data_IF_170427993432
#
_entry.id   IF_170427993432
#
_cell.length_a   1.000
_cell.length_b   1.000
_cell.length_c   1.000
_cell.angle_alpha   90.00
_cell.angle_beta   90.00
_cell.angle_gamma   90.00
#
_symmetry.space_group_name_H-M   'P 1'
#
loop_
_entity.id
_entity.type
_entity.pdbx_description
1 polymer ?
#
# COMPACT_ATOMS: atom_id res chain seq x y z
N UNK A 1 0.83 21.01 -22.17
CA UNK A 1 -0.33 20.52 -21.66
C UNK A 1 -0.29 19.39 -21.63
N UNK A 2 0.40 18.14 -20.76
CA UNK A 2 -0.06 16.96 -21.12
C UNK A 2 0.44 15.71 -20.29
N UNK A 3 0.98 16.35 -19.26
CA UNK A 3 1.43 15.87 -18.08
C UNK A 3 1.03 16.26 -16.97
N UNK A 4 0.09 16.80 -16.95
CA UNK A 4 -0.63 16.87 -15.00
C UNK A 4 -2.14 16.15 -15.14
N UNK A 5 -2.27 15.45 -16.12
CA UNK A 5 -3.89 14.62 -16.13
C UNK A 5 -3.14 13.27 -15.55
N UNK A 6 -1.99 12.61 -15.64
CA UNK A 6 -1.92 11.86 -15.08
C UNK A 6 -1.93 11.53 -13.44
N UNK A 7 -1.74 12.60 -12.83
CA UNK A 7 -1.28 12.84 -11.42
C UNK A 7 -2.77 13.03 -10.73
N UNK A 8 -3.90 13.19 -11.38
CA UNK A 8 -5.38 13.22 -10.62
C UNK A 8 -5.83 11.84 -10.74
N UNK A 9 -5.48 10.55 -11.40
CA UNK A 9 -6.12 9.69 -11.42
C UNK A 9 -5.69 8.39 -10.63
N UNK A 10 -4.48 8.41 -10.01
CA UNK A 10 -4.10 7.78 -8.30
C UNK A 10 -4.21 8.03 -7.38
N UNK A 11 -4.51 9.47 -7.59
CA UNK A 11 -4.30 10.48 -6.49
C UNK A 11 -6.29 10.07 -5.36
N UNK A 12 -6.99 9.34 -5.97
CA UNK A 12 -8.39 9.39 -5.53
C UNK A 12 -8.52 7.74 -4.96
N UNK A 13 -8.10 6.80 -5.63
CA UNK A 13 -8.06 5.22 -5.10
C UNK A 13 -6.99 4.86 -4.21
N UNK A 14 -5.74 5.69 -3.76
CA UNK A 14 -4.62 5.71 -2.82
C UNK A 14 -4.45 7.15 -1.93
N UNK A 15 -4.62 8.37 -2.22
CA UNK A 15 -4.68 9.56 -1.61
C UNK A 15 -5.79 10.13 -1.16
N UNK A 16 -6.76 10.56 -1.63
CA UNK A 16 -8.30 11.15 -1.22
C UNK A 16 -8.30 12.54 -1.14
N UNK A 17 -6.88 13.02 -2.22
CA UNK A 17 -6.95 14.34 -2.50
C UNK A 17 -6.64 14.43 -3.90
N UNK A 18 -7.08 15.67 -3.95
CA UNK A 18 -6.69 15.85 -5.62
C UNK A 18 -5.46 16.82 -5.71
N UNK A 19 -4.54 16.66 -6.44
CA UNK A 19 -3.12 17.33 -6.78
C UNK A 19 -3.35 18.44 -6.90
N UNK A 20 -3.57 19.71 -6.13
CA UNK A 20 -3.23 21.21 -6.25
C UNK A 20 -1.44 21.21 -6.56
N UNK A 21 -1.35 22.23 -8.01
CA UNK A 21 -0.17 22.59 -8.28
C UNK A 21 0.53 24.30 -7.39
N UNK A 22 1.00 24.32 -6.53
CA UNK A 22 1.30 25.02 -6.53
C UNK A 22 2.96 26.03 -6.17
N UNK A 23 3.21 27.03 -6.70
CA UNK A 23 4.41 27.36 -7.25
C UNK A 23 5.26 27.66 -5.95
N UNK A 24 6.73 28.12 -5.86
CA UNK A 24 7.75 27.92 -5.25
C UNK A 24 7.60 29.06 -4.32
N UNK A 25 8.63 28.85 -3.08
CA UNK A 25 9.36 30.07 -2.50
C UNK A 25 10.64 29.28 -1.14
N UNK A 26 11.84 29.64 -1.53
CA UNK A 26 13.34 29.04 -0.96
C UNK A 26 13.14 28.98 0.16
N UNK A 27 14.37 28.44 0.88
CA UNK A 27 15.34 27.78 1.58
C UNK A 27 15.79 27.18 2.25
N UNK A 28 17.67 27.25 2.31
CA UNK A 28 18.54 26.30 2.68
C UNK A 28 18.07 25.23 3.87
N UNK A 29 18.01 24.13 3.78
CA UNK A 29 18.49 22.98 4.22
C UNK A 29 18.64 21.59 3.20
N UNK A 30 19.47 20.29 3.21
CA UNK A 30 19.68 19.49 2.51
C UNK A 30 17.76 19.35 1.90
N UNK A 31 18.03 19.80 0.68
CA UNK A 31 17.01 19.93 -0.10
C UNK A 31 16.39 18.33 -0.14
N UNK A 32 15.35 17.80 0.23
CA UNK A 32 14.66 16.54 0.59
C UNK A 32 14.31 16.82 -0.75
N UNK A 33 14.72 15.40 -1.72
CA UNK A 33 14.08 15.41 -3.09
C UNK A 33 12.91 15.35 -3.24
N UNK A 34 11.86 15.90 -4.46
CA UNK A 34 10.68 16.24 -4.56
C UNK A 34 9.75 15.60 -4.30
N UNK A 35 10.57 13.77 -4.49
CA UNK A 35 10.12 12.45 -4.12
C UNK A 35 10.00 12.09 -2.41
N UNK A 36 11.04 12.68 -2.10
CA UNK A 36 11.35 12.43 -0.38
C UNK A 36 9.97 13.42 0.24
N UNK A 37 9.87 14.70 -0.58
CA UNK A 37 8.78 15.46 -0.19
C UNK A 37 7.42 15.01 -0.55
N UNK A 38 7.23 14.14 -1.49
CA UNK A 38 5.70 13.76 -2.05
C UNK A 38 5.94 12.50 -1.08
N UNK A 39 6.66 11.21 -0.33
CA UNK A 39 6.56 10.48 0.29
C UNK A 39 6.03 11.12 1.70
N UNK A 40 6.84 11.98 2.26
CA UNK A 40 6.61 12.52 3.57
C UNK A 40 4.82 13.28 3.68
N UNK A 41 4.76 13.54 2.63
CA UNK A 41 3.76 14.54 2.12
C UNK A 41 2.23 13.54 2.60
N UNK A 42 2.33 11.96 2.03
CA UNK A 42 1.21 11.13 1.88
C UNK A 42 1.32 10.20 2.86
N UNK A 43 2.33 9.94 3.41
CA UNK A 43 3.17 8.53 4.27
C UNK A 43 3.26 8.70 5.71
N UNK A 44 3.76 9.76 5.68
CA UNK A 44 4.25 10.34 7.49
C UNK A 44 3.32 9.73 8.51
N UNK A 45 2.37 10.02 8.09
CA UNK A 45 0.91 10.13 8.80
C UNK A 45 -0.20 9.40 7.81
N UNK A 46 0.31 7.84 7.47
CA UNK A 46 -0.66 7.18 7.18
C UNK A 46 -0.66 6.13 7.70
N UNK A 47 -1.98 5.05 8.15
CA UNK A 47 -1.67 4.26 9.02
C UNK A 47 -1.84 2.84 8.16
N UNK A 48 -1.78 3.11 6.71
CA UNK A 48 -1.73 1.62 5.97
C UNK A 48 -0.45 1.24 5.64
N UNK A 49 -0.40 0.47 5.05
CA UNK A 49 1.05 -0.21 4.33
C UNK A 49 2.02 0.22 3.85
N UNK A 50 0.96 1.31 3.17
CA UNK A 50 2.41 2.55 2.59
C UNK A 50 2.78 3.45 3.89
N UNK A 51 2.29 3.57 5.00
CA UNK A 51 2.80 4.73 5.69
C UNK A 51 3.58 4.05 6.49
N UNK A 52 3.26 2.57 7.18
CA UNK A 52 4.06 1.70 7.46
C UNK A 52 5.38 1.69 7.29
N UNK A 53 5.01 0.88 5.96
CA UNK A 53 6.53 0.73 4.87
C UNK A 53 7.62 2.38 4.91
N UNK A 54 6.73 2.91 4.49
CA UNK A 54 7.65 4.54 4.92
C UNK A 54 8.38 4.58 6.47
N UNK A 55 7.75 4.52 7.55
CA UNK A 55 8.25 4.74 8.98
C UNK A 55 9.27 3.05 9.01
N UNK A 56 9.05 2.40 8.03
CA UNK A 56 9.60 1.26 8.43
C UNK A 56 9.89 0.59 9.35
N UNK A 57 7.95 0.29 9.82
CA UNK A 57 7.51 -0.21 11.25
C UNK A 57 7.74 -2.08 11.25
N UNK A 58 7.99 -2.42 12.02
CA UNK A 58 8.30 -4.08 12.33
C UNK A 58 6.82 -4.72 12.00
N UNK A 59 5.66 -3.49 12.09
CA UNK A 59 4.20 -4.11 11.76
C UNK A 59 3.99 -4.59 10.69
N UNK A 60 4.58 -4.36 9.81
CA UNK A 60 4.50 -3.77 8.48
C UNK A 60 4.01 -5.50 8.06
N UNK A 61 4.45 -6.17 7.89
CA UNK A 61 4.29 -7.82 7.72
C UNK A 61 2.80 -8.33 8.56
N UNK A 62 2.55 -7.83 9.23
CA UNK A 62 1.71 -8.36 9.93
C UNK A 62 0.23 -7.90 9.40
N UNK A 63 0.46 -6.00 9.23
CA UNK A 63 -0.76 -5.50 8.70
C UNK A 63 -1.00 -6.13 7.46
N UNK A 64 -0.01 -6.63 6.65
CA UNK A 64 -0.15 -7.08 5.21
C UNK A 64 -0.71 -8.26 5.03
N UNK A 65 -0.59 -9.70 6.06
CA UNK A 65 -1.15 -10.70 6.34
C UNK A 65 -2.38 -10.85 6.68
N UNK A 66 -2.41 -9.59 7.68
CA UNK A 66 -4.33 -9.04 8.39
C UNK A 66 -4.92 -8.83 6.69
N UNK A 67 -4.55 -7.99 6.25
CA UNK A 67 -5.58 -7.25 4.83
C UNK A 67 -5.85 -8.05 4.04
N UNK A 68 -4.89 -9.16 3.44
CA UNK A 68 -4.85 -10.78 2.61
C UNK A 68 -6.03 -11.55 2.72
N UNK A 69 -5.70 -11.87 4.39
CA UNK A 69 -6.87 -12.69 5.51
C UNK A 69 -8.32 -11.57 5.41
N UNK A 70 -8.41 -10.92 5.57
CA UNK A 70 -9.47 -9.74 5.94
C UNK A 70 -10.95 -9.76 4.51
N UNK A 71 -9.57 -9.41 3.26
CA UNK A 71 -9.90 -10.06 1.66
C UNK A 71 -10.46 -10.76 1.49
N UNK A 72 -9.79 -11.87 1.56
CA UNK A 72 -10.11 -13.47 1.53
C UNK A 72 -11.39 -14.22 2.07
N UNK A 73 -11.73 -13.96 3.73
CA UNK A 73 -12.63 -13.74 4.07
C UNK A 73 -14.06 -13.04 3.53
N UNK A 74 -14.10 -12.11 2.91
CA UNK A 74 -14.78 -11.28 2.14
C UNK A 74 -15.09 -12.19 0.77
N UNK A 75 -14.25 -13.00 0.25
CA UNK A 75 -14.22 -13.99 -0.72
C UNK A 75 -13.80 -12.67 -1.58
N UNK A 76 -12.76 -11.89 -1.60
CA UNK A 76 -11.72 -10.97 -2.71
C UNK A 76 -10.57 -11.84 -2.58
N UNK A 77 -10.45 -13.06 -2.96
CA UNK A 77 -9.06 -13.57 -3.01
C UNK A 77 -8.37 -13.16 -4.34
N UNK A 78 -9.04 -12.90 -5.79
CA UNK A 78 -8.21 -12.23 -6.12
C UNK A 78 -7.20 -11.24 -5.83
N UNK A 79 -7.20 -9.95 -4.66
CA UNK A 79 -6.24 -9.59 -4.47
C UNK A 79 -5.10 -10.43 -3.70
N UNK A 80 -5.31 -11.46 -3.26
CA UNK A 80 -4.18 -12.61 -2.33
C UNK A 80 -3.55 -13.23 -3.89
N UNK A 81 -4.59 -13.46 -5.02
CA UNK A 81 -3.26 -14.50 -6.29
C UNK A 81 -3.06 -13.36 -7.09
N UNK A 82 -3.17 -11.77 -6.83
CA UNK A 82 -2.73 -11.01 -7.55
C UNK A 82 -1.33 -10.85 -6.80
N UNK A 83 -1.16 -10.17 -5.67
CA UNK A 83 -0.28 -9.89 -4.73
C UNK A 83 1.37 -10.83 -4.58
N UNK A 84 0.42 -11.85 -4.01
CA UNK A 84 1.21 -13.02 -3.67
C UNK A 84 1.67 -13.75 -5.13
N UNK A 85 1.22 -14.04 -6.10
CA UNK A 85 1.62 -14.23 -7.95
C UNK A 85 2.39 -13.33 -8.06
N UNK A 86 2.56 -11.88 -7.92
CA UNK A 86 3.04 -11.28 -8.72
C UNK A 86 4.55 -11.49 -7.63
N UNK A 87 4.92 -11.68 -6.07
CA UNK A 87 5.72 -11.28 -5.02
C UNK A 87 6.49 -12.65 -5.91
N UNK A 88 5.73 -13.61 -5.64
CA UNK A 88 5.90 -14.83 -5.43
C UNK A 88 7.12 -14.85 -7.69
N UNK A 89 6.79 -14.32 -8.11
CA UNK A 89 7.01 -14.44 -9.79
C UNK A 89 8.09 -13.76 -9.90
N UNK A 90 8.59 -12.60 -9.42
CA UNK A 90 9.40 -11.27 -9.04
C UNK A 90 10.52 -11.57 -8.04
N UNK A 91 10.29 -12.84 -7.06
CA UNK A 91 11.03 -12.79 -5.92
C UNK A 91 11.25 -11.85 -4.96
N UNK A 92 10.10 -10.89 -4.85
CA UNK A 92 10.22 -10.20 -3.69
C UNK A 92 9.73 -10.51 -2.49
N UNK A 93 9.92 -10.23 -0.98
CA UNK A 93 10.10 -10.26 0.17
C UNK A 93 8.46 -9.19 -0.01
N UNK A 94 7.50 -9.27 1.65
CA UNK A 94 6.67 -8.81 1.72
C UNK A 94 6.76 -6.91 1.54
N UNK A 95 7.99 -6.47 2.36
CA UNK A 95 8.02 -4.71 2.71
C UNK A 95 9.16 -4.81 0.70
N UNK A 96 9.38 -5.44 0.26
CA UNK A 96 9.76 -4.64 -1.15
C UNK A 96 8.46 -5.05 -2.18
N UNK A 97 7.55 -5.59 -2.04
CA UNK A 97 6.18 -5.64 -3.00
C UNK A 97 5.68 -4.58 -2.13
N UNK A 98 5.31 -4.21 -1.27
CA UNK A 98 4.79 -3.10 -0.41
C UNK A 98 5.40 -1.77 -1.06
N UNK A 99 7.03 -1.74 -1.00
CA UNK A 99 7.80 -0.35 -1.49
C UNK A 99 7.29 0.05 -3.06
N UNK A 100 7.32 -1.19 -3.62
CA UNK A 100 7.07 -1.18 -5.11
C UNK A 100 5.97 -0.59 -5.52
N UNK A 101 4.48 -1.34 -4.47
CA UNK A 101 3.15 -0.90 -4.50
C UNK A 101 2.95 0.97 -3.87
N UNK A 102 3.45 0.97 -3.25
CA UNK A 102 3.96 2.43 -3.27
C UNK A 102 4.79 3.80 -3.39
N UNK A 103 5.40 3.06 -4.80
CA UNK A 103 6.30 3.99 -5.46
C UNK A 103 5.90 4.66 -6.32
N UNK A 104 5.97 6.06 -6.02
CA UNK A 104 5.08 7.16 -6.95
C UNK A 104 5.28 7.18 -8.48
N UNK A 105 6.77 6.51 -8.87
CA UNK A 105 7.44 6.65 -9.80
C UNK A 105 7.27 5.33 -10.90
N UNK A 106 6.42 4.56 -10.26
CA UNK A 106 6.67 2.96 -11.03
C UNK A 106 4.95 3.14 -11.15
N UNK A 107 5.14 2.19 -12.45
CA UNK A 107 3.35 1.76 -13.26
C UNK A 107 3.62 0.45 -12.99
N UNK A 108 1.93 0.34 -12.59
CA UNK A 108 1.85 -0.75 -11.82
C UNK A 108 1.36 -2.10 -13.28
N UNK A 109 1.75 -3.17 -12.69
CA UNK A 109 1.51 -4.45 -13.85
C UNK A 109 -0.39 -4.19 -13.89
N UNK A 110 -0.34 -4.44 -14.78
CA UNK A 110 -1.79 -4.20 -15.63
C UNK A 110 -3.07 -5.16 -14.35
N UNK A 111 -2.39 -6.28 -13.88
CA UNK A 111 -3.21 -6.83 -12.91
C UNK A 111 -3.40 -6.12 -11.89
N UNK A 112 -2.92 -5.29 -11.39
CA UNK A 112 -3.05 -4.96 -10.01
C UNK A 112 -4.59 -3.75 -10.20
N UNK A 113 -4.81 -3.13 -11.48
CA UNK A 113 -6.17 -2.35 -11.69
C UNK A 113 -7.04 -3.87 -12.12
N UNK A 114 -6.94 -4.48 -12.65
CA UNK A 114 -8.33 -5.66 -12.81
C UNK A 114 -8.79 -6.25 -11.82
N UNK A 115 -8.03 -6.45 -10.39
CA UNK A 115 -8.64 -6.91 -9.50
C UNK A 115 -9.28 -5.58 -9.03
N UNK A 116 -9.62 -4.72 -8.82
CA UNK A 116 -10.31 -3.30 -8.68
C UNK A 116 -11.65 -2.90 -9.30
N UNK A 117 -12.83 -3.44 -8.69
CA UNK A 117 -14.37 -2.94 -9.39
C UNK A 117 -13.99 -1.17 -9.90
N UNK A 118 -14.74 -0.87 -11.04
CA UNK A 118 -14.97 0.67 -11.21
C UNK A 118 -16.13 1.38 -10.72
N UNK A 119 -15.80 1.88 -9.68
CA UNK A 119 -16.70 2.82 -9.18
C UNK A 119 -17.32 4.11 -10.37
N UNK A 120 -18.24 3.63 -10.50
CA UNK A 120 -19.41 5.33 -11.19
C UNK A 120 -19.12 6.30 -10.84
N UNK A 121 -18.17 7.09 -11.71
CA UNK A 121 -17.67 8.56 -11.15
C UNK A 121 -16.02 8.25 -11.42
N UNK A 122 -15.55 7.62 -11.70
CA UNK A 122 -14.21 7.38 -11.91
C UNK A 122 -14.28 7.06 -13.28
N UNK A 123 -14.06 7.61 -14.68
CA UNK A 123 -13.86 6.90 -15.74
C UNK A 123 -12.51 6.88 -16.06
N UNK A 124 -11.68 5.58 -15.23
CA UNK A 124 -10.76 4.94 -15.75
C UNK A 124 -11.07 4.49 -17.16
N UNK A 125 -10.18 5.37 -18.25
CA UNK A 125 -10.84 5.02 -19.79
C UNK A 125 -9.46 3.30 -20.01
N UNK A 126 -9.98 2.48 -19.18
CA UNK A 126 -9.91 0.74 -19.78
C UNK A 126 -9.97 0.84 -20.88
N UNK A 127 -8.84 0.80 -21.96
CA UNK A 127 -9.03 0.80 -23.15
C UNK A 127 -9.22 -0.83 -23.34
N UNK A 128 -11.19 -0.61 -24.38
CA UNK A 128 -11.71 -1.88 -24.69
C UNK A 128 -11.34 -3.14 -24.23
N UNK A 129 -12.02 -3.98 -23.12
CA UNK A 129 -12.08 -5.39 -23.06
C UNK A 129 -12.45 -5.93 -24.74
N UNK A 130 -11.27 -6.60 -25.22
CA UNK A 130 -12.56 -7.17 -26.32
C UNK A 130 -12.88 -8.73 -25.54
N UNK A 131 -14.17 -8.37 -26.05
CA UNK A 131 -14.80 -9.65 -25.45
C UNK A 131 -14.57 -10.34 -26.52
N UNK A 132 -13.76 -11.16 -26.56
CA UNK A 132 -13.41 -12.77 -27.40
C UNK A 132 -12.49 -13.66 -26.15
N UNK A 133 -13.78 -14.53 -25.67
CA UNK A 133 -13.56 -15.86 -25.36
C UNK A 133 -12.88 -16.71 -24.17
N UNK A 134 -14.05 -17.78 -24.13
CA UNK A 134 -14.18 -18.58 -22.90
C UNK A 134 -14.17 -17.83 -20.99
N UNK A 135 -15.57 -18.95 -20.90
CA UNK A 135 -15.73 -18.83 -19.94
C UNK A 135 -14.46 -19.34 -18.82
N UNK A 136 -14.02 -18.47 -17.72
CA UNK A 136 -13.46 -18.32 -16.77
C UNK A 136 -14.13 -17.56 -15.29
N UNK A 137 -14.69 -18.46 -14.37
CA UNK A 137 -15.33 -17.62 -13.62
C UNK A 137 -14.27 -16.70 -12.46
N UNK A 138 -14.05 -15.44 -13.63
CA UNK A 138 -13.18 -14.53 -12.72
C UNK A 138 -13.47 -14.29 -11.52
N UNK A 139 -12.68 -14.07 -10.39
CA UNK A 139 -12.74 -14.14 -9.08
C UNK A 139 -13.11 -12.53 -8.78
N UNK A 140 -14.58 -12.47 -8.06
CA UNK A 140 -15.14 -11.05 -8.02
C UNK A 140 -14.38 -10.01 -7.20
N UNK A 141 -14.02 -8.64 -8.17
CA UNK A 141 -13.42 -7.56 -8.04
C UNK A 141 -13.86 -6.67 -6.85
N UNK A 142 -12.88 -6.02 -6.35
CA UNK A 142 -12.45 -5.74 -5.24
C UNK A 142 -12.94 -3.80 -4.85
N UNK A 143 -13.92 -3.45 -5.06
CA UNK A 143 -14.46 -2.10 -4.40
C UNK A 143 -13.24 -1.65 -3.64
N UNK A 144 -12.91 -0.70 -4.43
CA UNK A 144 -11.20 0.60 -3.76
C UNK A 144 -11.39 0.58 -1.94
N UNK A 145 -12.53 0.77 -1.77
CA UNK A 145 -12.85 1.03 -0.82
C UNK A 145 -12.63 -0.24 0.52
N UNK A 146 -12.88 -1.15 -0.24
CA UNK A 146 -13.22 -2.43 0.64
C UNK A 146 -11.67 -2.62 0.99
N UNK A 147 -10.62 -2.75 0.09
CA UNK A 147 -8.90 -2.17 0.04
C UNK A 147 -8.73 -1.55 0.69
N UNK A 148 -8.61 -0.60 1.04
CA UNK A 148 -8.22 0.74 1.89
C UNK A 148 -9.06 0.35 3.46
N UNK A 149 -10.60 -0.02 3.48
CA UNK A 149 -11.01 -0.54 4.90
C UNK A 149 -10.34 -1.68 5.54
N UNK A 150 -9.79 -2.91 4.74
CA UNK A 150 -9.14 -3.82 5.34
C UNK A 150 -7.75 -3.26 5.85
N UNK A 151 -6.82 -2.85 5.19
CA UNK A 151 -5.99 -1.96 5.40
C UNK A 151 -5.92 -1.55 6.62
N UNK A 152 -6.44 -0.17 6.46
CA UNK A 152 -7.11 0.71 7.82
C UNK A 152 -7.33 0.10 8.94
N UNK A 153 -7.94 -0.82 9.19
CA UNK A 153 -8.90 -2.02 10.05
C UNK A 153 -7.72 -2.98 10.36
N UNK A 154 -7.17 -3.03 9.51
CA UNK A 154 -5.97 -4.63 10.11
C UNK A 154 -4.70 -3.34 11.05
N UNK A 155 -4.24 -1.93 10.31
CA UNK A 155 -2.92 -1.41 11.06
C UNK A 155 -3.95 -0.95 12.07
N UNK A 156 -5.05 -0.42 12.62
CA UNK A 156 -5.51 0.23 13.74
C UNK A 156 -5.49 -1.26 14.81
N UNK A 157 -6.00 -2.56 14.40
CA UNK A 157 -5.85 -3.52 15.39
C UNK A 157 -4.44 -3.69 16.18
N UNK A 158 -3.53 -3.86 14.98
CA UNK A 158 -2.45 -4.09 14.79
C UNK A 158 -1.46 -3.71 15.69
N UNK A 159 -1.73 -2.00 15.53
CA UNK A 159 -1.03 -0.64 16.14
C UNK A 159 -1.85 -1.11 17.89
N UNK A 160 -2.53 -1.24 18.47
CA UNK A 160 -3.76 -1.51 19.59
C UNK A 160 -3.12 -2.34 20.00
N UNK A 161 -2.74 -3.62 19.79
CA UNK A 161 -2.23 -4.99 19.94
C UNK A 161 -0.37 -4.96 20.18
N UNK A 162 0.36 -3.99 20.05
CA UNK A 162 1.61 -3.61 20.10
C UNK A 162 1.63 -2.38 21.03
N UNK A 163 1.16 -1.76 21.17
CA UNK A 163 1.11 -0.59 22.39
C UNK A 163 0.87 -1.37 23.45
N UNK A 164 -0.05 -1.96 23.78
CA UNK A 164 -0.46 -2.92 24.77
C UNK A 164 0.35 -3.81 25.32
N UNK A 165 1.42 -4.08 24.78
CA UNK A 165 2.34 -5.15 25.28
C UNK A 165 3.18 -4.67 26.67
N UNK A 166 3.34 -5.06 27.57
CA UNK A 166 4.07 -4.37 28.99
C UNK A 166 5.91 -4.52 28.11
N UNK A 167 6.50 -3.15 27.92
CA UNK A 167 7.94 -3.54 27.15
C UNK A 167 8.52 -5.19 28.43
N UNK A 168 9.07 -5.44 27.43
CA UNK A 168 10.07 -6.76 27.71
C UNK A 168 10.90 -6.50 28.31
N UNK A 169 11.39 -6.33 29.69
CA UNK A 169 12.31 -5.80 30.93
C UNK A 169 13.49 -6.97 30.44
N UNK A 170 14.83 -6.52 29.36
CA UNK A 170 15.83 -7.61 29.68
C UNK A 170 16.65 -8.13 31.18
N UNK A 171 16.37 -9.67 30.78
CA UNK A 171 16.63 -9.91 31.72
C UNK A 171 18.80 -9.62 32.22
N UNK A 172 19.18 -8.82 33.41
CA UNK A 172 20.57 -8.66 33.28
C UNK A 172 21.25 -9.90 33.02
N UNK A 173 22.57 -9.81 32.28
CA UNK A 173 23.73 -10.73 32.42
C UNK A 173 24.45 -11.27 33.38
N UNK A 174 23.94 -11.92 34.04
CA UNK A 174 24.57 -12.59 35.47
C UNK A 174 26.51 -12.37 34.51
N UNK A 175 26.86 -11.28 35.49
CA UNK A 175 28.67 -11.97 35.15
C UNK A 175 29.14 -12.52 36.08
N UNK A 176 29.40 -13.78 35.64
CA UNK A 176 30.15 -15.02 36.64
C UNK A 176 31.80 -14.40 36.59
N UNK A 177 32.15 -13.73 37.36
CA UNK A 177 33.85 -13.50 37.59
C UNK A 177 34.28 -15.33 37.95
N UNK A 178 35.10 -15.00 37.06
CA UNK A 178 36.10 -16.19 36.45
C UNK A 178 37.08 -15.34 37.73
N UNK A 179 37.72 -16.37 38.98
CA UNK A 179 38.96 -15.94 39.15
C UNK A 179 40.22 -17.07 39.34
#
# INVERSE_FOLDING_TARGET
>A
MKTALTCALFGILFFGSQCSSEEETHEQNPTPTPQDQLYKRYYENASGLCGSWYRNESSLESIYNCTLQTLDEKNHTIVNKTWEGFRLSENFTIPQLVGFMCNFSVTMPHSFYLMLETEEGLELDLLERSDDDSVSAEAPQVPPRELTYAEGNCSEKIYALTTTQPPTTPSEPTVEAIE
#
